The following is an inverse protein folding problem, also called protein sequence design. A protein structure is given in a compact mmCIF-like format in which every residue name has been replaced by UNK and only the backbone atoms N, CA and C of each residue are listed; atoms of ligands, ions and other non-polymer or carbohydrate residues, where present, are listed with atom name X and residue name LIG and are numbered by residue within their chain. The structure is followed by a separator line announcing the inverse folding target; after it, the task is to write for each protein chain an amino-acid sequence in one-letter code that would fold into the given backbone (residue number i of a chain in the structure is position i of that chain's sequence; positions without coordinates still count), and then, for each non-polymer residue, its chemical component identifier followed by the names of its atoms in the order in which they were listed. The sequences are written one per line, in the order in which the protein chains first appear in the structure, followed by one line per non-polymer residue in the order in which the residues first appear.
data_IF_155662888098
#
_entry.id   IF_155662888098
#
_cell.length_a   1.000
_cell.length_b   1.000
_cell.length_c   1.000
_cell.angle_alpha   90.00
_cell.angle_beta   90.00
_cell.angle_gamma   90.00
#
_symmetry.space_group_name_H-M   'P 1'
#
loop_
_entity.id
_entity.type
_entity.pdbx_description
1 polymer ?
#
# COMPACT_ATOMS: atom_id res chain seq x y z
N UNK A 1 -13.10 -28.32 -3.45
CA UNK A 1 -12.08 -27.37 -3.59
C UNK A 1 -12.59 -26.36 -2.08
N UNK A 2 -10.86 -26.14 -1.30
CA UNK A 2 -11.13 -25.58 -0.50
C UNK A 2 -11.96 -24.37 -0.31
N UNK A 3 -12.13 -23.59 1.22
CA UNK A 3 -12.73 -22.17 1.14
C UNK A 3 -11.75 -20.81 1.01
N UNK A 4 -10.54 -21.26 1.19
CA UNK A 4 -9.31 -20.59 0.29
C UNK A 4 -9.21 -20.81 -1.24
N UNK A 5 -9.52 -21.54 -1.91
CA UNK A 5 -9.76 -21.90 -3.29
C UNK A 5 -10.70 -21.07 -4.14
N UNK A 6 -11.98 -21.02 -3.17
CA UNK A 6 -13.78 -20.30 -2.93
C UNK A 6 -13.01 -18.89 -3.46
N UNK A 7 -12.41 -18.67 -2.36
CA UNK A 7 -12.05 -16.74 -2.17
C UNK A 7 -11.07 -16.63 -3.18
N UNK A 8 -9.70 -17.37 -3.41
CA UNK A 8 -9.00 -16.60 -4.44
C UNK A 8 -9.73 -16.74 -5.84
N UNK A 9 -10.85 -17.36 -6.39
CA UNK A 9 -11.66 -17.75 -7.47
C UNK A 9 -12.61 -16.28 -7.00
N UNK A 10 -12.98 -15.98 -6.42
CA UNK A 10 -13.88 -14.91 -6.36
C UNK A 10 -12.80 -13.38 -6.62
N UNK A 11 -12.17 -13.70 -6.05
CA UNK A 11 -11.29 -12.25 -6.03
C UNK A 11 -10.63 -12.27 -7.54
N UNK A 12 -10.42 -13.98 -8.70
CA UNK A 12 -9.55 -13.52 -9.57
C UNK A 12 -10.70 -13.07 -10.49
N UNK A 13 -12.34 -13.34 -10.25
CA UNK A 13 -13.38 -13.14 -11.22
C UNK A 13 -13.67 -11.43 -10.85
N UNK A 14 -12.88 -11.01 -10.02
CA UNK A 14 -13.23 -9.30 -9.83
C UNK A 14 -12.12 -8.80 -8.85
N UNK A 15 -10.89 -9.04 -9.58
CA UNK A 15 -9.87 -8.62 -9.38
C UNK A 15 -9.43 -6.75 -9.06
N UNK A 16 -8.97 -6.79 -7.16
CA UNK A 16 -9.21 -5.15 -7.06
C UNK A 16 -7.58 -4.93 -7.13
N UNK A 17 -7.56 -3.60 -7.06
CA UNK A 17 -6.02 -3.40 -6.64
C UNK A 17 -6.05 -2.69 -4.78
N UNK A 18 -4.72 -3.69 -4.53
CA UNK A 18 -4.50 -4.04 -2.96
C UNK A 18 -2.60 -2.70 -2.68
N UNK A 19 -3.03 -2.17 -1.78
CA UNK A 19 -1.91 -1.08 -1.95
C UNK A 19 -0.63 -2.08 -0.78
N UNK A 20 0.40 -2.27 -0.46
CA UNK A 20 0.99 -2.82 0.39
C UNK A 20 2.50 -1.95 0.73
N UNK A 21 1.97 -1.39 1.75
CA UNK A 21 3.21 -0.44 2.41
C UNK A 21 4.14 -0.79 2.92
N UNK A 22 4.60 -2.13 3.29
CA UNK A 22 5.23 -2.24 4.23
C UNK A 22 6.52 -3.09 3.47
N UNK A 23 6.99 -2.39 2.22
CA UNK A 23 8.06 -3.14 1.21
C UNK A 23 9.45 -3.35 2.07
N UNK A 24 9.54 -3.08 2.56
CA UNK A 24 11.12 -3.38 3.66
C UNK A 24 11.16 -4.76 4.04
N UNK A 25 9.82 -5.30 4.04
CA UNK A 25 9.73 -6.42 4.52
C UNK A 25 9.86 -7.29 3.72
N UNK A 26 10.80 -8.75 3.79
CA UNK A 26 10.43 -9.35 2.50
C UNK A 26 9.62 -10.26 2.43
N UNK A 27 8.59 -10.85 3.54
CA UNK A 27 7.32 -11.30 3.27
C UNK A 27 6.22 -10.60 2.80
N UNK A 28 6.02 -9.09 2.64
CA UNK A 28 5.49 -8.26 1.76
C UNK A 28 6.34 -8.95 0.61
N UNK A 29 6.69 -8.35 0.03
CA UNK A 29 7.34 -9.07 -1.74
C UNK A 29 7.07 -10.25 -1.96
N UNK A 30 7.31 -11.25 -0.92
CA UNK A 30 7.21 -12.74 -1.81
C UNK A 30 5.42 -12.76 -1.32
N UNK A 31 4.75 -12.27 -0.26
CA UNK A 31 3.24 -12.42 -0.72
C UNK A 31 3.08 -11.46 -2.05
N UNK A 32 3.46 -10.15 -2.33
CA UNK A 32 3.29 -9.64 -3.87
C UNK A 32 3.43 -10.20 -4.84
N UNK A 33 4.84 -11.38 -4.66
CA UNK A 33 4.88 -12.02 -5.71
C UNK A 33 3.69 -13.15 -6.13
N UNK A 34 3.54 -13.69 -5.12
CA UNK A 34 2.73 -14.75 -4.95
C UNK A 34 0.84 -14.28 -5.58
N UNK A 35 0.76 -13.41 -4.78
CA UNK A 35 -0.66 -12.79 -5.40
C UNK A 35 -0.71 -12.34 -6.77
N UNK A 36 -0.02 -11.65 -7.62
CA UNK A 36 0.59 -11.57 -9.09
C UNK A 36 0.31 -12.71 -9.68
N UNK A 37 1.09 -13.76 -9.28
CA UNK A 37 1.44 -14.93 -10.11
C UNK A 37 0.25 -15.84 -10.30
N UNK A 38 -0.66 -15.55 -9.35
CA UNK A 38 -1.71 -16.12 -9.10
C UNK A 38 -3.03 -15.50 -9.85
N UNK A 39 -2.80 -14.13 -10.19
CA UNK A 39 -3.89 -12.91 -10.70
C UNK A 39 -4.79 -12.85 -9.50
N UNK A 40 -4.40 -12.99 -8.30
CA UNK A 40 -5.96 -12.76 -7.43
C UNK A 40 -5.82 -10.80 -7.41
N UNK A 41 -4.73 -10.06 -7.61
CA UNK A 41 -5.04 -9.12 -7.12
C UNK A 41 -4.49 -8.45 -8.07
N UNK A 42 -4.66 -6.57 -8.35
CA UNK A 42 -3.23 -5.81 -8.83
C UNK A 42 -2.52 -5.42 -7.41
N UNK A 43 -1.48 -5.07 -7.43
CA UNK A 43 -0.38 -4.61 -6.46
C UNK A 43 0.42 -3.39 -6.60
N UNK A 44 -0.06 -2.47 -5.62
CA UNK A 44 0.63 -1.35 -5.52
C UNK A 44 1.80 -1.59 -4.07
N UNK A 45 3.18 -1.22 -4.64
CA UNK A 45 3.99 -1.35 -4.01
C UNK A 45 4.62 -0.09 -3.51
N UNK A 46 4.80 0.55 -1.90
CA UNK A 46 5.13 1.72 -1.64
C UNK A 46 6.62 1.94 -1.25
N UNK A 47 7.16 2.95 -1.83
CA UNK A 47 8.84 2.84 -1.79
C UNK A 47 9.32 3.39 -3.14
N UNK A 48 10.57 2.76 -3.20
CA UNK A 48 11.61 3.05 -4.32
C UNK A 48 11.55 2.13 -5.22
N UNK A 49 10.98 1.75 -6.48
CA UNK A 49 11.10 1.05 -7.15
C UNK A 49 12.14 0.06 -7.43
N UNK A 50 13.46 1.27 -7.76
CA UNK A 50 14.63 0.42 -7.60
C UNK A 50 15.35 -0.23 -6.53
N UNK A 51 14.94 -0.04 -4.89
CA UNK A 51 15.71 -0.61 -4.32
C UNK A 51 14.54 -1.98 -4.13
N UNK A 52 12.93 -1.52 -4.23
CA UNK A 52 12.84 -2.99 -4.04
C UNK A 52 12.83 -4.16 -5.32
N UNK A 53 12.64 -3.33 -6.32
CA UNK A 53 13.33 -4.58 -7.20
C UNK A 53 14.77 -5.57 -6.88
N UNK A 54 15.77 -4.24 -6.79
CA UNK A 54 16.82 -5.10 -6.29
C UNK A 54 16.38 -5.83 -5.36
N UNK A 55 16.39 -5.90 -3.94
CA UNK A 55 15.77 -6.57 -3.41
C UNK A 55 15.02 -8.38 -3.79
N UNK A 56 13.86 -7.91 -4.61
CA UNK A 56 13.33 -8.59 -5.53
C UNK A 56 14.10 -9.77 -5.88
N UNK A 57 15.21 -9.54 -6.96
CA UNK A 57 16.02 -10.04 -7.97
C UNK A 57 16.97 -10.68 -7.10
N UNK A 58 16.89 -10.10 -5.68
CA UNK A 58 18.32 -11.36 -4.42
C UNK A 58 17.73 -12.51 -4.29
N UNK A 59 15.99 -12.10 -4.25
CA UNK A 59 15.73 -13.56 -3.43
C UNK A 59 14.48 -14.10 -4.80
N UNK A 60 14.69 -14.00 -6.29
CA UNK A 60 14.65 -14.48 -6.82
C UNK A 60 12.61 -14.05 -7.43
N UNK A 61 12.27 -13.24 -7.00
CA UNK A 61 10.97 -13.20 -6.77
C UNK A 61 10.98 -12.16 -8.40
N UNK A 62 9.62 -12.38 -9.05
CA UNK A 62 9.11 -11.95 -9.84
C UNK A 62 8.36 -10.50 -9.92
N UNK A 63 8.74 -9.63 -9.78
CA UNK A 63 7.62 -8.24 -9.60
C UNK A 63 7.25 -7.80 -10.50
N UNK A 64 7.52 -7.99 -11.66
CA UNK A 64 7.55 -7.14 -13.23
C UNK A 64 6.34 -6.58 -13.93
N UNK A 65 4.77 -6.88 -12.81
CA UNK A 65 3.98 -6.83 -12.87
C UNK A 65 3.47 -6.11 -11.96
N UNK A 66 4.17 -5.51 -11.08
CA UNK A 66 3.98 -4.72 -9.49
C UNK A 66 3.55 -3.32 -10.04
N UNK A 67 2.81 -2.69 -9.57
CA UNK A 67 3.40 -1.39 -9.53
C UNK A 67 3.62 -0.53 -8.70
N UNK A 68 4.86 0.88 -8.91
CA UNK A 68 5.01 1.40 -7.60
C UNK A 68 4.84 2.90 -7.44
N UNK A 69 4.61 3.01 -6.17
CA UNK A 69 4.61 4.84 -5.85
C UNK A 69 5.96 4.97 -5.11
N UNK A 70 6.42 5.61 -5.19
CA UNK A 70 7.21 6.30 -4.24
C UNK A 70 6.73 7.88 -3.43
N UNK A 71 6.86 8.19 -2.46
CA UNK A 71 6.16 9.36 -2.15
C UNK A 71 6.55 10.43 -2.23
N UNK A 72 8.35 10.26 -2.36
CA UNK A 72 8.96 11.45 -2.68
C UNK A 72 8.97 11.99 -4.06
N UNK A 73 8.20 11.11 -5.28
CA UNK A 73 8.43 11.18 -6.50
C UNK A 73 6.68 10.75 -6.88
N UNK A 74 6.13 11.46 -6.22
CA UNK A 74 4.45 11.22 -6.37
C UNK A 74 3.72 12.32 -7.05
N UNK A 75 3.03 11.88 -8.60
CA UNK A 75 2.23 13.20 -9.10
C UNK A 75 1.36 13.43 -8.52
N UNK A 76 0.94 12.78 -7.48
CA UNK A 76 -0.16 12.67 -6.46
C UNK A 76 -0.40 13.42 -5.20
N UNK A 77 0.61 13.70 -4.82
CA UNK A 77 1.27 14.07 -3.43
C UNK A 77 0.58 14.86 -3.11
N UNK A 78 0.37 16.51 -3.80
CA UNK A 78 -0.98 17.27 -3.39
C UNK A 78 -2.19 16.79 -2.88
N UNK A 79 -2.35 16.17 -4.00
CA UNK A 79 -4.07 15.59 -3.69
C UNK A 79 -4.11 14.53 -1.91
N UNK A 80 -3.36 13.63 -2.13
CA UNK A 80 -2.86 12.70 -0.94
C UNK A 80 -2.84 14.27 0.48
N UNK A 81 -1.93 15.21 0.60
CA UNK A 81 -2.53 16.16 1.91
C UNK A 81 -3.43 16.63 1.98
N UNK A 82 -3.89 17.26 0.69
CA UNK A 82 -5.22 17.75 0.81
C UNK A 82 -6.20 16.96 1.55
N UNK A 83 -6.53 15.31 1.17
CA UNK A 83 -7.25 14.55 1.60
C UNK A 83 -6.90 14.46 3.45
N UNK A 84 -5.51 14.39 3.24
CA UNK A 84 -5.29 13.53 5.03
C UNK A 84 -5.40 14.85 5.67
N UNK A 85 -5.57 16.06 5.28
CA UNK A 85 -5.65 17.54 5.84
C UNK A 85 -7.20 17.25 6.03
N UNK A 86 -8.39 17.25 5.22
CA UNK A 86 -10.27 16.94 5.20
C UNK A 86 -10.11 16.06 6.21
N UNK A 87 -9.12 15.24 6.25
CA UNK A 87 -9.64 14.02 7.69
C UNK A 87 -9.26 14.26 8.33
N UNK A 88 -8.32 15.13 8.83
CA UNK A 88 -7.78 15.45 10.15
C UNK A 88 -8.19 17.13 10.57
N UNK A 89 -9.24 17.59 9.82
CA UNK A 89 -9.49 19.07 10.01
C UNK A 89 -10.32 19.47 11.38
N UNK A 90 -10.48 18.80 12.02
CA UNK A 90 -11.21 19.02 13.48
C UNK A 90 -10.28 18.75 14.42
N UNK A 91 -8.94 18.75 13.73
CA UNK A 91 -7.49 18.21 14.69
C UNK A 91 -6.27 19.26 14.47
N UNK A 92 -7.03 20.82 13.10
CA UNK A 92 -6.24 21.05 12.60
C UNK A 92 -4.62 20.83 11.89
N UNK A 93 -4.57 19.60 11.07
CA UNK A 93 -3.78 19.26 10.42
C UNK A 93 -3.29 20.65 9.77
N UNK A 94 -2.17 20.76 9.74
CA UNK A 94 -1.45 22.11 8.85
C UNK A 94 -0.89 21.00 7.60
N UNK A 95 -1.20 21.83 6.26
CA UNK A 95 -0.45 20.71 5.20
C UNK A 95 0.75 20.41 5.12
N UNK A 96 1.97 21.29 5.63
CA UNK A 96 3.19 20.68 6.07
C UNK A 96 3.89 19.66 6.91
N UNK A 97 2.37 19.20 8.20
CA UNK A 97 2.69 18.23 8.59
C UNK A 97 1.93 17.40 8.37
N UNK A 98 0.63 17.37 7.44
CA UNK A 98 0.60 16.26 6.71
C UNK A 98 1.24 15.70 5.58
N UNK A 99 2.26 16.23 4.73
CA UNK A 99 3.32 16.16 3.48
C UNK A 99 4.31 15.36 4.24
N UNK A 100 4.57 15.41 5.78
CA UNK A 100 5.74 15.06 6.31
C UNK A 100 5.22 14.07 7.03
N UNK A 101 3.96 13.42 7.03
CA UNK A 101 3.27 12.04 7.76
C UNK A 101 3.34 11.03 6.47
N UNK A 102 2.99 11.45 5.38
CA UNK A 102 2.73 10.86 3.91
C UNK A 102 3.56 10.77 3.83
N UNK A 103 5.46 11.39 3.92
CA UNK A 103 6.69 11.20 3.56
C UNK A 103 7.26 9.79 4.65
N UNK A 104 6.88 9.67 5.64
CA UNK A 104 7.98 9.33 6.38
C UNK A 104 6.62 8.26 7.26
N UNK A 105 5.53 7.98 6.95
CA UNK A 105 4.89 6.93 7.17
C UNK A 105 3.83 6.27 5.90
N UNK A 106 4.62 5.04 5.69
CA UNK A 106 3.63 4.19 4.24
C UNK A 106 2.65 3.87 4.76
N UNK A 107 2.06 3.45 6.04
CA UNK A 107 0.91 3.15 6.58
C UNK A 107 -0.35 4.12 6.30
N UNK A 108 0.32 5.66 6.87
CA UNK A 108 -0.84 6.88 6.21
C UNK A 108 -0.93 7.40 4.49
N UNK A 109 0.50 6.84 4.16
CA UNK A 109 0.09 7.04 2.27
C UNK A 109 -0.38 6.31 1.67
N UNK A 110 -0.42 4.73 1.82
CA UNK A 110 -1.10 3.65 1.67
C UNK A 110 -2.33 4.21 2.05
N UNK A 111 -3.10 4.32 3.34
CA UNK A 111 -4.51 4.44 3.77
C UNK A 111 -5.18 5.83 3.21
N UNK A 112 -4.25 6.83 2.94
CA UNK A 112 -4.65 7.84 1.75
C UNK A 112 -5.04 7.75 0.41
N UNK A 113 -3.87 6.83 -0.10
CA UNK A 113 -4.35 5.91 -1.82
C UNK A 113 -5.82 5.35 -1.95
N UNK A 114 -6.25 4.55 -0.72
CA UNK A 114 -7.35 3.76 -0.30
C UNK A 114 -8.68 4.86 -0.61
N UNK A 115 -8.58 6.12 0.78
CA UNK A 115 -9.42 7.00 0.48
C UNK A 115 -10.08 8.02 -0.79
N UNK A 116 -8.41 8.20 -1.51
CA UNK A 116 -8.95 8.83 -2.38
C UNK A 116 -9.57 8.03 -4.38
N UNK A 117 -8.69 6.75 -3.92
CA UNK A 117 -9.77 5.71 -4.60
C UNK A 117 -8.46 5.63 -5.92
N UNK A 118 -7.52 5.88 -5.36
CA UNK A 118 -6.04 5.16 -6.21
C UNK A 118 -5.88 3.42 -6.21
N UNK A 119 -6.37 3.19 -4.62
CA UNK A 119 -6.30 1.69 -5.03
C UNK A 119 -7.76 1.30 -3.76
N UNK A 120 -8.16 0.48 -3.68
CA UNK A 120 -8.90 -0.12 -3.63
C UNK A 120 -9.17 -1.06 -1.56
N UNK A 121 -8.13 -1.49 -1.48
CA UNK A 121 -7.86 -1.51 -0.20
C UNK A 121 -6.22 -1.72 -0.12
N UNK A 122 -6.15 -1.66 1.56
CA UNK A 122 -4.86 -1.93 2.18
C UNK A 122 -4.47 -2.88 2.91
N UNK A 123 -3.21 -3.87 2.91
CA UNK A 123 -2.80 -5.01 3.49
C UNK A 123 -1.91 -4.72 3.67
N UNK A 124 -1.83 -4.82 5.50
CA UNK A 124 -0.63 -4.16 6.28
C UNK A 124 -0.39 -5.13 7.63
N UNK A 125 0.77 -5.12 8.28
CA UNK A 125 0.66 -5.75 9.74
C UNK A 125 2.23 -6.71 9.62
N UNK A 126 2.94 -6.62 8.75
CA UNK A 126 3.68 -7.42 8.92
C UNK A 126 5.33 -7.41 9.85
N UNK A 127 5.07 -5.52 9.86
CA UNK A 127 6.04 -5.25 10.69
C UNK A 127 5.62 -4.22 11.65
N UNK A 128 4.58 -3.31 11.27
CA UNK A 128 3.72 -2.37 12.23
C UNK A 128 2.73 -3.37 13.15
N UNK A 129 2.63 -2.83 14.43
CA UNK A 129 1.59 -3.23 15.61
C UNK A 129 0.38 -2.92 15.06
N UNK A 130 -0.46 -3.85 15.15
CA UNK A 130 -2.22 -3.61 15.35
C UNK A 130 -2.52 -2.89 15.51
N UNK A 131 -2.16 -1.70 16.77
CA UNK A 131 -2.40 0.10 17.01
C UNK A 131 -2.06 0.52 15.95
N UNK A 132 -0.95 0.02 15.51
CA UNK A 132 -0.29 1.41 14.21
C UNK A 132 -0.95 1.09 13.11
N UNK A 133 -1.42 0.39 12.54
CA UNK A 133 -2.31 -0.31 11.15
C UNK A 133 -3.62 0.42 11.02
N UNK A 134 -4.28 0.14 12.67
CA UNK A 134 -5.53 0.43 13.29
C UNK A 134 -5.60 1.99 13.38
N UNK A 135 -4.48 2.90 13.52
CA UNK A 135 -4.52 4.50 13.64
C UNK A 135 -4.72 5.04 12.28
N UNK A 136 -3.46 4.43 11.71
CA UNK A 136 -3.82 5.14 10.24
C UNK A 136 -5.45 4.65 9.44
N UNK A 137 -5.66 3.30 10.28
CA UNK A 137 -7.21 3.24 9.20
C UNK A 137 -8.18 4.25 9.58
N UNK A 138 -8.35 4.03 10.75
CA UNK A 138 -9.21 5.24 11.53
C UNK A 138 -8.82 6.72 11.12
N UNK A 139 -7.98 7.18 11.30
CA UNK A 139 -7.07 8.71 10.78
C UNK A 139 -7.29 9.15 10.08
N UNK A 140 -6.88 8.45 8.78
CA UNK A 140 -7.69 7.90 7.16
C UNK A 140 -8.95 8.40 6.49
#
# INVERSE_FOLDING_TARGET
MSVIDEIKNKAKANKKTVVLPETTDMRTLTAAAEVISEEIADIILVGKEDEIKAKAEAEGLDLAKASFVDPENCDHLNTYIESLCEARKSKGLLPEDAKEILLSNPLFFGATMVRVGDADGMVAGAINSSANVLRAAVQV
#
